data_IF_868164137698
#
_entry.id   IF_868164137698
#
_cell.length_a   1.000
_cell.length_b   1.000
_cell.length_c   1.000
_cell.angle_alpha   90.00
_cell.angle_beta   90.00
_cell.angle_gamma   90.00
#
_symmetry.space_group_name_H-M   'P 1'
#
loop_
_entity.id
_entity.type
_entity.pdbx_description
1 polymer ?
#
# COMPACT_ATOMS: atom_id res chain seq x y z
N UNK A 1 42.02 22.85 10.79
CA UNK A 1 41.17 23.69 11.53
C UNK A 1 42.05 24.11 12.86
N UNK A 2 42.77 23.95 13.03
CA UNK A 2 43.67 24.64 14.70
C UNK A 2 42.49 24.63 16.16
N UNK A 3 41.78 23.56 16.13
CA UNK A 3 40.60 23.50 17.01
C UNK A 3 39.57 24.86 16.61
N UNK A 4 40.06 25.64 16.05
CA UNK A 4 39.13 26.86 15.57
C UNK A 4 37.47 26.52 14.93
N UNK A 5 37.30 25.43 15.08
CA UNK A 5 36.13 24.59 14.31
C UNK A 5 35.44 23.83 15.21
N UNK A 6 34.60 24.43 15.71
CA UNK A 6 33.46 23.97 16.78
C UNK A 6 33.06 22.94 15.92
N UNK A 7 33.29 21.72 15.52
CA UNK A 7 32.82 20.68 14.89
C UNK A 7 31.20 20.11 15.37
N UNK A 8 31.22 20.06 16.69
CA UNK A 8 30.29 19.83 17.43
C UNK A 8 28.52 20.72 17.21
N UNK A 9 28.67 22.29 16.79
CA UNK A 9 27.67 22.93 17.12
C UNK A 9 27.37 22.77 14.81
N UNK A 10 28.36 22.00 13.84
CA UNK A 10 28.22 22.12 12.92
C UNK A 10 27.55 20.85 12.46
N UNK A 11 26.66 20.23 12.89
CA UNK A 11 26.35 18.40 12.98
C UNK A 11 25.09 18.86 12.07
N UNK A 12 24.73 17.64 10.91
CA UNK A 12 23.60 18.02 9.97
C UNK A 12 22.41 17.77 11.01
N UNK A 13 21.29 18.39 10.84
CA UNK A 13 19.78 18.69 10.95
C UNK A 13 19.24 17.59 11.57
N UNK A 14 19.17 16.68 12.70
CA UNK A 14 18.46 15.47 12.68
C UNK A 14 16.53 15.70 12.74
N UNK A 15 16.76 15.01 12.44
CA UNK A 15 14.76 14.88 12.35
C UNK A 15 14.61 13.55 13.63
N UNK A 16 13.61 13.91 13.81
CA UNK A 16 12.98 12.64 14.69
C UNK A 16 12.68 11.35 14.30
N UNK A 17 13.41 10.17 14.38
CA UNK A 17 13.12 9.04 13.70
C UNK A 17 12.44 8.06 14.09
N UNK A 18 11.31 7.22 13.95
CA UNK A 18 11.09 6.14 14.52
C UNK A 18 10.65 4.89 13.45
N UNK A 19 10.54 3.94 13.79
CA UNK A 19 10.19 2.97 12.92
C UNK A 19 9.12 2.14 12.92
N UNK A 20 8.09 1.43 12.23
CA UNK A 20 7.07 0.93 12.49
C UNK A 20 7.40 -0.04 11.21
N UNK A 21 6.90 -1.67 11.84
CA UNK A 21 7.01 -2.61 10.92
C UNK A 21 7.87 -2.51 9.67
N UNK A 22 8.88 -2.09 10.08
CA UNK A 22 10.30 -1.66 9.01
C UNK A 22 10.16 -0.56 8.33
N UNK A 23 8.69 0.12 8.30
CA UNK A 23 8.74 1.52 7.79
C UNK A 23 9.26 2.56 8.59
N UNK A 24 10.09 3.28 7.95
CA UNK A 24 10.79 4.26 8.61
C UNK A 24 9.87 5.39 8.72
N UNK A 25 9.36 6.37 9.51
CA UNK A 25 9.06 7.83 9.53
C UNK A 25 9.70 8.62 10.13
N UNK A 26 9.70 9.92 9.69
CA UNK A 26 10.44 10.93 10.31
C UNK A 26 9.67 12.18 10.73
N UNK A 27 9.62 12.92 11.78
CA UNK A 27 9.23 14.57 11.68
C UNK A 27 10.32 15.20 11.87
N UNK A 28 10.62 16.81 11.80
CA UNK A 28 11.31 17.73 12.20
C UNK A 28 11.02 18.26 13.59
N UNK A 29 9.44 18.19 14.14
CA UNK A 29 9.05 18.54 15.20
C UNK A 29 9.10 17.64 16.52
N UNK A 30 10.00 18.46 17.40
CA UNK A 30 9.93 17.05 18.26
C UNK A 30 9.23 17.62 19.63
N UNK A 31 7.61 18.10 19.39
CA UNK A 31 6.84 17.93 20.16
C UNK A 31 5.97 17.06 19.88
N UNK A 32 6.14 16.57 18.72
CA UNK A 32 4.83 15.60 17.88
C UNK A 32 4.88 14.04 19.01
N UNK A 33 3.56 13.41 18.94
CA UNK A 33 3.00 12.23 19.43
C UNK A 33 4.26 11.09 18.87
N UNK A 34 4.31 10.26 19.98
CA UNK A 34 4.78 9.13 19.20
C UNK A 34 4.50 8.55 18.20
N UNK A 35 4.99 7.71 17.09
CA UNK A 35 4.50 7.27 16.03
C UNK A 35 3.45 6.15 16.32
N UNK A 36 3.42 5.62 17.56
CA UNK A 36 2.71 4.83 17.87
C UNK A 36 1.27 5.73 17.99
N UNK A 37 1.21 6.43 18.44
CA UNK A 37 0.29 7.38 19.00
C UNK A 37 -0.21 7.82 17.76
N UNK A 38 0.62 8.60 16.92
CA UNK A 38 0.26 9.05 15.38
C UNK A 38 -0.70 8.23 14.64
N UNK A 39 0.00 6.88 14.32
CA UNK A 39 -0.71 5.37 13.50
C UNK A 39 -1.84 5.50 14.59
N UNK A 40 -2.28 5.47 15.64
CA UNK A 40 -3.38 5.10 16.32
C UNK A 40 -3.91 3.53 15.95
N UNK A 41 -5.56 3.54 15.95
CA UNK A 41 -5.68 2.34 15.70
C UNK A 41 -5.19 1.52 13.92
N UNK A 42 -5.09 2.90 13.22
CA UNK A 42 -4.44 2.24 12.31
C UNK A 42 -3.84 0.95 11.92
N UNK A 43 -2.91 0.52 12.65
CA UNK A 43 -1.84 -0.09 12.87
C UNK A 43 -2.77 -1.68 12.68
N UNK A 44 -3.75 -1.44 13.47
CA UNK A 44 -4.66 -2.77 13.35
C UNK A 44 -4.98 -3.61 11.80
N UNK A 45 -5.18 -2.91 11.35
CA UNK A 45 -5.12 -2.49 9.69
C UNK A 45 -3.93 -3.07 8.72
N UNK A 46 -2.88 -2.09 8.97
CA UNK A 46 -1.56 -1.90 8.56
C UNK A 46 -1.04 -3.61 8.23
N UNK A 47 -1.19 -3.88 10.09
CA UNK A 47 -0.43 -4.99 10.08
C UNK A 47 -0.50 -6.32 9.37
N UNK A 48 -1.78 -6.36 8.58
CA UNK A 48 -2.51 -7.61 7.91
C UNK A 48 -1.84 -7.00 6.43
N UNK A 49 -0.32 -6.36 6.28
CA UNK A 49 -0.17 -5.97 4.86
C UNK A 49 1.87 -5.83 5.30
N UNK A 50 1.67 -4.81 6.05
CA UNK A 50 3.11 -4.48 6.70
C UNK A 50 3.92 -4.93 7.53
N UNK A 51 2.81 -6.07 8.38
CA UNK A 51 3.81 -6.54 9.60
C UNK A 51 3.04 -8.18 10.07
N UNK A 52 2.64 -8.66 8.60
CA UNK A 52 1.78 -9.78 8.62
C UNK A 52 3.00 -11.18 8.97
N UNK A 53 4.05 -11.22 8.46
CA UNK A 53 5.16 -12.00 8.34
C UNK A 53 6.03 -11.73 9.57
N UNK A 54 6.83 -12.92 10.10
CA UNK A 54 8.17 -12.95 10.94
C UNK A 54 9.06 -12.00 9.79
N UNK A 55 9.11 -12.48 9.09
CA UNK A 55 10.66 -12.11 8.03
C UNK A 55 9.92 -10.53 7.54
N UNK A 56 8.99 -10.32 7.68
CA UNK A 56 8.99 -8.57 7.25
C UNK A 56 8.67 -8.54 5.79
N UNK A 57 8.25 -7.23 5.51
CA UNK A 57 8.31 -7.04 3.95
C UNK A 57 9.78 -5.84 3.62
N UNK A 58 9.58 -6.34 2.27
CA UNK A 58 10.34 -5.95 1.58
C UNK A 58 10.02 -4.83 0.51
N UNK A 59 10.26 -3.63 0.22
CA UNK A 59 9.95 -2.65 -0.78
C UNK A 59 10.56 -3.03 -2.03
N UNK A 60 10.58 -3.23 -2.62
CA UNK A 60 10.92 -3.10 -4.19
C UNK A 60 11.02 -1.36 -5.05
N UNK A 61 11.96 -1.00 -5.82
CA UNK A 61 11.60 0.57 -6.35
C UNK A 61 12.61 1.86 -5.41
N UNK A 62 11.90 2.53 -5.47
CA UNK A 62 10.74 3.22 -6.24
C UNK A 62 11.25 3.47 -7.52
N UNK A 63 9.95 3.40 -8.28
CA UNK A 63 9.48 4.02 -9.91
C UNK A 63 9.54 5.45 -9.32
N UNK A 64 9.65 6.19 -10.04
CA UNK A 64 9.36 7.82 -9.94
C UNK A 64 8.70 8.65 -11.45
N UNK A 65 7.91 9.24 -10.65
CA UNK A 65 7.20 10.39 -12.01
C UNK A 65 6.81 11.34 -11.32
N UNK A 66 6.77 12.59 -12.40
CA UNK A 66 5.99 13.95 -11.88
C UNK A 66 4.77 14.17 -12.41
N UNK A 67 3.93 14.60 -11.98
CA UNK A 67 2.31 14.94 -12.07
C UNK A 67 2.03 16.85 -11.82
N UNK A 68 1.56 17.39 -12.93
CA UNK A 68 0.58 18.78 -12.52
C UNK A 68 -0.60 18.25 -11.79
N UNK A 69 -0.63 17.70 -11.08
CA UNK A 69 -1.69 17.88 -9.66
C UNK A 69 -1.25 17.87 -8.80
N UNK A 70 -1.92 18.65 -7.60
CA UNK A 70 -1.72 18.65 -6.14
C UNK A 70 -1.90 16.95 -5.44
N UNK A 71 -1.08 17.05 -4.37
CA UNK A 71 -0.56 15.84 -3.88
C UNK A 71 -1.65 15.50 -3.02
N UNK A 72 -3.25 16.39 -2.47
CA UNK A 72 -4.24 15.96 -2.03
C UNK A 72 -5.29 15.25 -2.63
N UNK A 73 -4.75 15.56 -4.20
CA UNK A 73 -5.86 14.77 -5.05
C UNK A 73 -5.74 12.83 -4.47
N UNK A 74 -4.31 12.95 -4.63
CA UNK A 74 -4.57 11.16 -4.60
C UNK A 74 -4.85 10.69 -3.28
N UNK A 75 -4.24 11.56 -1.88
CA UNK A 75 -4.84 10.86 -0.93
C UNK A 75 -6.31 11.16 -1.06
N UNK A 76 -6.94 11.80 -1.43
CA UNK A 76 -8.11 11.49 -1.48
C UNK A 76 -9.33 10.88 -2.58
N UNK A 77 -8.24 10.35 -3.15
CA UNK A 77 -8.40 8.90 -4.79
C UNK A 77 -8.58 7.45 -3.88
N UNK A 78 -7.46 7.68 -2.81
CA UNK A 78 -7.61 6.28 -1.83
C UNK A 78 -8.53 5.92 -0.83
N UNK A 79 -9.91 7.38 -0.78
CA UNK A 79 -11.09 6.49 -0.07
C UNK A 79 -11.81 6.73 -1.05
N UNK A 80 -11.65 7.02 -2.01
CA UNK A 80 -12.76 7.10 -3.46
C UNK A 80 -13.14 5.79 -4.13
N UNK A 81 -14.11 5.09 -3.92
CA UNK A 81 -14.41 3.80 -4.81
C UNK A 81 -15.37 3.92 -5.64
N UNK A 82 -15.83 5.29 -5.38
CA UNK A 82 -17.15 5.79 -6.44
C UNK A 82 -16.17 5.78 -8.41
N UNK A 83 -14.86 6.29 -8.10
CA UNK A 83 -14.54 6.15 -9.52
C UNK A 83 -14.33 5.12 -10.01
N UNK A 84 -14.46 4.11 -9.64
CA UNK A 84 -13.55 2.84 -10.03
C UNK A 84 -14.24 2.42 -11.29
N UNK A 85 -15.34 2.61 -11.13
CA UNK A 85 -16.43 1.64 -12.57
C UNK A 85 -16.78 2.77 -13.54
N UNK A 86 -15.94 4.07 -13.29
CA UNK A 86 -16.19 4.82 -14.29
C UNK A 86 -15.27 5.58 -14.51
N UNK A 87 -13.68 5.56 -13.98
CA UNK A 87 -12.58 6.10 -14.36
C UNK A 87 -11.63 4.81 -15.35
N UNK A 88 -12.32 3.56 -14.52
CA UNK A 88 -11.16 1.87 -15.06
C UNK A 88 -12.14 1.50 -16.00
N UNK A 89 -13.33 2.03 -16.27
CA UNK A 89 -14.16 1.31 -17.14
C UNK A 89 -13.43 0.60 -18.74
N UNK A 90 -12.45 1.05 -19.05
CA UNK A 90 -11.63 0.42 -20.04
C UNK A 90 -11.01 -0.84 -19.79
N UNK A 91 -10.11 -0.57 -18.64
CA UNK A 91 -9.32 -1.84 -17.49
C UNK A 91 -10.31 -2.44 -17.60
N UNK A 92 -11.30 -2.49 -16.52
CA UNK A 92 -12.19 -3.40 -16.28
C UNK A 92 -12.78 -4.34 -17.30
N UNK A 93 -13.07 -3.56 -18.98
CA UNK A 93 -13.72 -4.15 -19.49
C UNK A 93 -12.84 -5.31 -20.19
N UNK A 94 -11.60 -4.70 -20.43
CA UNK A 94 -10.45 -5.61 -20.73
C UNK A 94 -9.95 -7.16 -19.87
N UNK A 95 -10.23 -6.66 -18.18
CA UNK A 95 -10.29 -7.73 -17.31
C UNK A 95 -11.59 -8.45 -17.89
N UNK A 96 -12.30 -8.06 -17.75
CA UNK A 96 -13.71 -8.91 -17.71
C UNK A 96 -13.34 -9.68 -19.50
N UNK A 97 -12.97 -9.42 -20.36
CA UNK A 97 -13.12 -10.08 -22.06
C UNK A 97 -11.75 -11.06 -21.61
N UNK A 98 -10.91 -10.50 -21.35
CA UNK A 98 -9.59 -11.79 -21.48
C UNK A 98 -9.07 -12.45 -19.86
N UNK A 99 -9.99 -11.88 -18.70
CA UNK A 99 -9.20 -12.43 -17.39
C UNK A 99 -10.52 -13.37 -16.84
N UNK A 100 -11.44 -12.81 -17.18
CA UNK A 100 -13.02 -13.52 -16.74
C UNK A 100 -13.50 -13.12 -15.33
N UNK A 101 -12.98 -11.45 -15.62
CA UNK A 101 -13.49 -10.72 -14.23
C UNK A 101 -14.66 -10.66 -14.21
N UNK A 102 -15.89 -11.06 -13.42
CA UNK A 102 -17.11 -10.38 -13.70
C UNK A 102 -16.91 -8.98 -14.04
N UNK A 103 -18.06 -8.08 -14.92
CA UNK A 103 -18.27 -6.68 -15.18
C UNK A 103 -18.61 -6.04 -13.46
N UNK A 104 -18.04 -4.74 -13.56
CA UNK A 104 -18.09 -4.03 -12.64
C UNK A 104 -19.29 -3.10 -12.53
N UNK A 105 -20.03 -2.88 -12.35
CA UNK A 105 -20.97 -1.64 -12.13
C UNK A 105 -20.79 -0.67 -11.36
N UNK A 106 -21.81 0.28 -10.54
CA UNK A 106 -21.72 0.87 -9.78
C UNK A 106 -22.54 0.45 -8.66
N UNK A 107 -23.58 -0.22 -9.38
CA UNK A 107 -24.74 -0.85 -8.61
C UNK A 107 -23.34 -2.17 -7.60
N UNK A 108 -23.44 -2.94 -8.12
CA UNK A 108 -21.76 -3.51 -7.67
C UNK A 108 -21.03 -3.30 -6.51
N UNK A 109 -20.48 -2.25 -7.13
CA UNK A 109 -19.51 -1.20 -6.35
C UNK A 109 -20.05 -0.96 -4.65
N UNK A 110 -21.25 -0.03 -4.87
CA UNK A 110 -22.28 -0.12 -3.66
C UNK A 110 -22.74 -1.67 -2.60
N UNK A 111 -23.02 -2.26 -3.68
CA UNK A 111 -23.40 -3.48 -2.97
C UNK A 111 -21.97 -4.47 -2.23
N UNK A 112 -20.38 -4.06 -2.48
CA UNK A 112 -19.37 -4.46 -2.03
C UNK A 112 -19.61 -4.70 -0.65
N UNK A 113 -19.13 -5.47 0.10
CA UNK A 113 -19.21 -6.03 1.45
C UNK A 113 -17.55 -5.08 2.44
N UNK A 114 -16.72 -4.20 0.82
CA UNK A 114 -16.06 -3.50 1.36
C UNK A 114 -16.23 -1.70 2.77
N UNK A 115 -16.02 -1.99 3.68
CA UNK A 115 -16.00 -0.91 4.95
C UNK A 115 -14.49 0.13 4.67
N UNK A 116 -15.23 1.18 5.00
CA UNK A 116 -14.24 2.43 5.07
C UNK A 116 -14.27 2.61 6.82
N UNK A 117 -12.93 2.78 7.55
CA UNK A 117 -12.27 3.17 8.56
C UNK A 117 -11.54 4.49 8.36
N UNK A 118 -11.70 5.08 9.41
CA UNK A 118 -11.02 6.69 9.36
C UNK A 118 -9.86 6.35 11.06
N UNK A 119 -8.57 6.18 10.99
CA UNK A 119 -8.07 6.49 12.72
C UNK A 119 -7.07 7.68 12.57
N UNK A 120 -6.48 8.76 13.15
CA UNK A 120 -5.76 9.91 13.36
C UNK A 120 -5.58 10.70 11.78
N UNK A 121 -6.66 10.74 10.99
CA UNK A 121 -6.46 11.41 9.63
C UNK A 121 -6.12 10.10 8.68
N UNK A 122 -5.65 8.55 9.03
CA UNK A 122 -5.60 7.83 7.77
C UNK A 122 -6.74 7.47 7.34
N UNK A 123 -6.98 6.86 6.64
CA UNK A 123 -8.29 6.45 5.84
C UNK A 123 -7.52 4.65 5.27
N UNK A 124 -8.92 4.07 5.43
CA UNK A 124 -8.78 2.58 5.53
C UNK A 124 -9.85 2.29 4.56
N UNK A 125 -9.37 1.23 3.41
CA UNK A 125 -10.90 0.65 3.11
C UNK A 125 -10.39 -0.99 3.10
N UNK A 126 -11.48 -1.89 3.74
CA UNK A 126 -10.65 -2.91 3.97
C UNK A 126 -12.03 -3.64 3.50
N UNK A 127 -11.65 -4.93 3.31
CA UNK A 127 -12.79 -5.89 3.01
C UNK A 127 -12.76 -7.64 3.81
N UNK A 128 -13.93 -7.83 4.38
CA UNK A 128 -13.99 -8.93 4.67
C UNK A 128 -14.08 -10.23 3.53
N UNK A 129 -12.89 -10.99 3.52
CA UNK A 129 -12.30 -11.79 2.67
C UNK A 129 -12.73 -13.54 3.14
N UNK A 130 -12.46 -14.25 1.88
CA UNK A 130 -12.88 -15.80 2.68
C UNK A 130 -11.53 -15.97 3.13
N UNK A 131 -11.84 -17.42 3.77
CA UNK A 131 -11.06 -17.72 4.57
C UNK A 131 -9.72 -18.55 4.39
N UNK A 132 -10.13 -18.88 3.15
CA UNK A 132 -8.76 -19.47 2.02
C UNK A 132 -8.17 -18.41 0.79
N UNK A 133 -8.63 -17.40 0.44
CA UNK A 133 -8.21 -16.28 -0.25
C UNK A 133 -6.94 -15.96 -0.14
N UNK A 134 -6.16 -16.24 -1.63
CA UNK A 134 -4.81 -15.17 -1.51
C UNK A 134 -4.74 -13.62 -0.54
N UNK A 135 -3.81 -13.10 -0.13
CA UNK A 135 -4.11 -12.24 0.18
C UNK A 135 -3.07 -11.23 -0.96
N UNK A 136 -2.11 -11.31 -1.65
CA UNK A 136 -1.95 -10.67 -2.70
C UNK A 136 -3.00 -10.61 -4.11
N UNK A 137 -3.26 -9.66 -4.87
CA UNK A 137 -4.15 -9.61 -6.01
C UNK A 137 -3.74 -9.02 -7.13
N UNK A 138 -2.31 -8.34 -7.15
CA UNK A 138 -1.48 -8.25 -8.32
C UNK A 138 -0.40 -9.02 -8.68
N UNK A 139 -1.17 -9.71 -10.13
CA UNK A 139 -0.29 -10.70 -10.33
C UNK A 139 -0.62 -12.37 -10.43
N UNK A 140 -1.77 -11.90 -10.00
CA UNK A 140 -2.94 -13.14 -10.06
C UNK A 140 -3.08 -13.62 -11.51
N UNK A 141 -3.65 -14.60 -12.01
CA UNK A 141 -4.01 -14.95 -13.32
C UNK A 141 -4.00 -16.86 -13.44
N UNK A 142 -5.01 -17.08 -13.98
CA UNK A 142 -5.18 -18.48 -14.04
C UNK A 142 -3.96 -19.36 -13.94
N UNK A 143 -2.86 -19.20 -14.77
CA UNK A 143 -1.29 -19.77 -14.89
C UNK A 143 -0.61 -19.35 -13.54
N UNK A 144 -0.61 -18.07 -13.02
CA UNK A 144 -0.05 -18.10 -11.30
C UNK A 144 -0.92 -18.40 -10.26
N UNK A 145 -2.09 -18.50 -9.83
CA UNK A 145 -3.06 -18.52 -9.05
C UNK A 145 -2.27 -19.61 -7.94
N UNK A 146 -1.76 -20.81 -8.70
CA UNK A 146 -1.04 -21.83 -7.58
C UNK A 146 0.40 -21.11 -6.95
N UNK A 147 0.64 -20.51 -7.26
CA UNK A 147 1.86 -19.82 -6.50
C UNK A 147 1.64 -19.02 -5.31
N UNK A 148 0.56 -17.98 -5.56
CA UNK A 148 -0.07 -17.65 -4.24
C UNK A 148 -0.97 -18.47 -3.45
N UNK A 149 -1.48 -19.40 -3.87
CA UNK A 149 -2.01 -20.63 -3.11
C UNK A 149 -1.10 -21.18 -2.24
N UNK A 150 -0.06 -21.81 -2.49
CA UNK A 150 0.92 -22.81 -2.31
C UNK A 150 1.59 -21.65 -1.27
N UNK A 151 1.86 -20.83 -1.69
CA UNK A 151 2.70 -19.49 -0.82
C UNK A 151 1.31 -19.01 0.87
N UNK A 152 0.31 -18.92 0.27
CA UNK A 152 -0.63 -18.95 1.60
C UNK A 152 -1.24 -19.81 2.47
N UNK A 153 -1.19 -21.06 1.84
CA UNK A 153 -0.99 -22.42 2.75
C UNK A 153 -0.01 -22.78 3.16
N UNK A 154 1.45 -22.60 3.05
CA UNK A 154 2.22 -22.74 3.38
C UNK A 154 2.72 -21.39 4.47
N UNK A 155 2.17 -20.27 4.37
CA UNK A 155 2.54 -19.00 6.03
C UNK A 155 0.89 -18.71 6.89
N UNK A 156 -0.50 -19.09 6.48
CA UNK A 156 -0.90 -18.75 7.25
C UNK A 156 -1.10 -19.10 8.60
N UNK A 157 -0.60 -20.31 9.20
CA UNK A 157 -0.69 -20.82 10.41
C UNK A 157 0.54 -19.65 11.31
N UNK A 158 1.44 -19.43 10.67
CA UNK A 158 2.12 -18.34 11.13
C UNK A 158 1.75 -16.67 11.17
N UNK A 159 1.02 -16.31 10.46
CA UNK A 159 0.11 -15.27 10.15
C UNK A 159 -0.78 -15.03 11.16
N UNK A 160 -1.64 -16.45 11.16
CA UNK A 160 -2.38 -16.49 12.13
C UNK A 160 -1.95 -16.16 13.95
N UNK A 161 -1.15 -16.86 13.73
CA UNK A 161 -0.12 -16.76 14.81
C UNK A 161 0.72 -15.55 15.57
N UNK A 162 0.17 -14.77 14.56
CA UNK A 162 0.71 -13.11 14.39
C UNK A 162 0.06 -11.93 14.63
N UNK A 163 -1.01 -12.44 14.16
CA UNK A 163 -2.49 -11.17 13.79
C UNK A 163 -3.92 -11.66 14.86
N UNK A 164 -3.41 -13.10 14.61
CA UNK A 164 -4.88 -14.09 15.40
C UNK A 164 -5.58 -14.04 13.86
N UNK A 165 -6.64 -15.29 14.03
CA UNK A 165 -7.73 -15.76 13.13
C UNK A 165 -8.50 -15.00 12.23
N UNK A 166 -8.91 -14.02 13.13
CA UNK A 166 -9.75 -12.83 12.33
C UNK A 166 -8.79 -11.94 11.53
N UNK A 167 -7.95 -11.00 11.68
CA UNK A 167 -7.20 -10.44 10.81
C UNK A 167 -6.23 -11.20 9.66
N UNK A 168 -5.85 -12.52 9.74
CA UNK A 168 -5.00 -13.51 9.56
C UNK A 168 -5.80 -13.89 8.19
N UNK A 169 -7.30 -14.03 8.20
CA UNK A 169 -8.15 -14.76 7.42
C UNK A 169 -9.20 -13.84 6.73
N UNK A 170 -9.59 -12.83 7.49
CA UNK A 170 -10.78 -12.05 7.12
C UNK A 170 -10.95 -10.53 6.71
N UNK A 171 -9.62 -10.27 7.28
CA UNK A 171 -9.79 -8.39 7.16
C UNK A 171 -8.64 -8.84 6.22
N UNK A 172 -9.24 -8.28 4.78
CA UNK A 172 -8.08 -7.54 4.04
C UNK A 172 -8.49 -6.62 3.53
N UNK A 173 -6.57 -5.54 3.89
CA UNK A 173 -6.84 -4.34 3.62
C UNK A 173 -6.61 -3.77 1.93
N UNK A 174 -7.52 -2.83 1.54
CA UNK A 174 -7.71 -2.58 0.43
C UNK A 174 -6.83 -0.87 0.48
N UNK A 175 -7.37 -0.22 -0.68
CA UNK A 175 -6.84 1.15 -0.77
C UNK A 175 -6.93 1.86 0.76
N UNK A 176 -5.84 2.42 0.54
CA UNK A 176 -5.67 3.24 2.11
C UNK A 176 -4.88 4.51 1.75
N UNK A 177 -5.08 5.87 2.60
CA UNK A 177 -3.87 6.53 2.92
C UNK A 177 -3.43 6.97 4.23
N UNK A 178 -1.99 7.03 4.68
CA UNK A 178 -1.07 7.19 5.20
C UNK A 178 -1.42 8.84 5.36
N UNK A 179 -1.85 9.37 6.35
CA UNK A 179 -1.79 10.84 6.28
C UNK A 179 0.00 10.71 6.74
N UNK A 180 0.24 12.65 5.99
CA UNK A 180 -0.14 12.88 4.85
C UNK A 180 -0.62 12.81 3.75
N UNK A 181 0.75 11.96 3.30
CA UNK A 181 0.88 11.93 1.98
C UNK A 181 1.34 9.94 1.08
N UNK A 182 1.22 9.35 2.11
CA UNK A 182 1.28 7.85 2.09
C UNK A 182 -0.02 7.74 1.34
N UNK A 183 0.07 6.82 0.31
CA UNK A 183 -1.00 6.50 -0.47
C UNK A 183 -0.90 4.91 -0.86
N UNK A 184 -2.03 4.04 -1.13
CA UNK A 184 -1.97 2.55 -2.08
C UNK A 184 -0.57 2.01 -2.31
N UNK A 185 -0.18 1.43 -0.98
CA UNK A 185 0.41 0.02 -0.85
C UNK A 185 2.11 0.35 -0.82
N UNK A 186 2.22 1.35 -0.07
CA UNK A 186 3.50 2.16 0.29
C UNK A 186 4.06 2.94 -1.68
N UNK A 187 3.41 4.12 -1.50
CA UNK A 187 3.41 5.20 -2.49
C UNK A 187 3.87 6.48 -1.49
N UNK A 188 4.67 7.57 -2.27
CA UNK A 188 4.55 8.95 -1.40
C UNK A 188 4.55 9.80 -2.67
N UNK A 189 3.02 10.39 -2.40
CA UNK A 189 2.43 11.61 -2.79
C UNK A 189 3.32 13.12 -2.37
N UNK A 190 4.79 13.30 -3.13
CA UNK A 190 5.45 14.13 -2.63
C UNK A 190 5.40 15.43 -3.27
N UNK A 191 4.94 16.61 -2.28
CA UNK A 191 4.46 17.76 -3.31
C UNK A 191 5.77 18.88 -3.45
N UNK A 192 5.61 19.21 -4.96
CA UNK A 192 6.55 19.68 -5.33
C UNK A 192 6.37 20.98 -6.00
N UNK A 193 5.20 21.95 -5.01
CA UNK A 193 4.45 22.98 -4.96
C UNK A 193 3.09 22.70 -4.92
N UNK A 194 2.06 23.76 -5.29
CA UNK A 194 0.50 23.33 -5.06
C UNK A 194 -0.01 22.83 -6.02
N UNK A 195 0.37 22.54 -7.41
CA UNK A 195 0.34 22.24 -8.50
C UNK A 195 1.35 21.15 -9.35
N UNK A 196 1.99 20.67 -8.58
CA UNK A 196 3.14 19.58 -8.61
C UNK A 196 3.56 18.24 -7.95
N UNK A 197 3.16 17.28 -8.35
CA UNK A 197 3.36 16.17 -7.36
C UNK A 197 4.52 15.31 -7.58
N UNK A 198 5.46 14.86 -7.40
CA UNK A 198 6.34 13.76 -7.68
C UNK A 198 6.08 12.75 -6.60
N UNK A 199 5.95 11.41 -7.30
CA UNK A 199 5.11 10.19 -7.03
C UNK A 199 6.67 9.02 -6.74
N UNK A 200 6.46 8.71 -5.68
CA UNK A 200 7.53 7.29 -5.56
C UNK A 200 6.59 6.12 -5.37
N UNK A 201 6.26 4.87 -5.85
CA UNK A 201 5.94 4.10 -5.92
C UNK A 201 6.82 2.22 -6.07
N UNK A 202 6.37 1.99 -4.59
CA UNK A 202 7.22 0.81 -4.49
C UNK A 202 6.31 -0.81 -4.77
N UNK A 203 6.72 -1.54 -4.65
CA UNK A 203 6.35 -2.59 -4.55
C UNK A 203 6.49 -3.44 -3.97
N UNK A 204 5.45 -3.53 -2.95
CA UNK A 204 5.60 -4.87 -1.47
C UNK A 204 5.79 -6.62 -1.45
N UNK A 205 6.27 -7.04 -1.49
CA UNK A 205 6.94 -8.32 -1.25
C UNK A 205 6.92 -8.74 0.00
N UNK A 206 6.64 -10.02 0.48
CA UNK A 206 6.78 -10.09 1.76
C UNK A 206 8.58 -10.87 1.61
N UNK A 207 9.95 -10.64 2.55
CA UNK A 207 10.80 -10.66 2.30
C UNK A 207 11.46 -12.24 2.16
N UNK A 208 10.74 -13.13 2.59
CA UNK A 208 10.77 -14.59 2.85
C UNK A 208 9.94 -15.06 1.36
N UNK A 209 9.49 -14.59 0.57
CA UNK A 209 8.90 -14.88 -0.04
C UNK A 209 9.60 -15.93 -1.26
N UNK A 210 8.73 -16.82 -2.14
CA UNK A 210 9.75 -17.25 -3.32
C UNK A 210 10.26 -16.39 -4.24
N UNK A 211 11.28 -16.29 -4.81
CA UNK A 211 11.44 -15.40 -5.69
C UNK A 211 10.70 -15.74 -7.14
N UNK A 212 10.46 -16.70 -7.48
CA UNK A 212 9.28 -16.69 -8.28
C UNK A 212 8.07 -15.67 -7.93
N UNK A 213 7.38 -15.99 -6.90
CA UNK A 213 6.14 -15.36 -6.41
C UNK A 213 6.43 -13.78 -6.45
N UNK A 214 7.73 -13.57 -5.72
CA UNK A 214 8.34 -12.30 -5.81
C UNK A 214 8.32 -11.36 -7.38
N UNK A 215 8.75 -11.97 -8.42
CA UNK A 215 8.70 -11.44 -9.61
C UNK A 215 7.33 -11.50 -10.23
N UNK A 216 6.48 -12.24 -9.89
CA UNK A 216 5.16 -12.81 -10.68
C UNK A 216 4.43 -10.99 -9.86
N UNK A 217 4.66 -10.71 -8.50
CA UNK A 217 3.84 -9.68 -7.84
C UNK A 217 4.04 -8.14 -8.26
N UNK A 218 5.88 -7.84 -8.56
CA UNK A 218 6.45 -7.14 -9.33
C UNK A 218 6.10 -6.86 -10.71
N UNK A 219 5.83 -7.86 -11.38
CA UNK A 219 5.40 -7.66 -12.66
C UNK A 219 3.72 -6.98 -12.54
N UNK A 220 2.84 -7.97 -12.15
CA UNK A 220 1.60 -7.41 -12.00
C UNK A 220 1.39 -6.23 -11.10
N UNK A 221 2.12 -6.31 -10.26
CA UNK A 221 1.41 -4.96 -9.61
C UNK A 221 2.34 -3.24 -10.65
N UNK A 222 3.52 -3.94 -10.97
CA UNK A 222 3.64 -2.47 -12.28
C UNK A 222 2.58 -2.16 -13.56
N UNK A 223 1.81 -3.71 -13.68
CA UNK A 223 1.44 -3.70 -14.78
C UNK A 223 -0.40 -2.81 -14.36
N UNK A 224 -0.60 -2.97 -13.60
CA UNK A 224 -1.97 -2.04 -12.99
C UNK A 224 -1.37 -0.76 -12.72
N UNK A 225 -0.79 -0.88 -11.21
CA UNK A 225 -0.44 0.40 -11.13
C UNK A 225 1.08 0.81 -10.85
N UNK A 226 1.31 2.19 -11.05
CA UNK A 226 2.83 2.58 -11.50
C UNK A 226 2.59 3.59 -12.89
N UNK A 227 4.10 3.86 -13.31
CA UNK A 227 4.26 5.14 -13.89
C UNK A 227 3.49 4.72 -15.66
N UNK A 228 2.91 3.48 -15.88
CA UNK A 228 2.60 2.72 -17.33
C UNK A 228 1.34 1.73 -17.20
N UNK A 229 0.73 2.03 -15.86
CA UNK A 229 -0.22 0.86 -15.32
C UNK A 229 -1.52 1.03 -15.56
N UNK A 230 -2.15 -0.20 -16.18
CA UNK A 230 -3.30 0.57 -16.75
C UNK A 230 -4.41 1.13 -15.80
N UNK A 231 -4.29 1.27 -14.54
CA UNK A 231 -5.24 1.56 -13.59
C UNK A 231 -4.79 3.01 -13.53
N UNK A 232 -3.33 3.62 -13.44
CA UNK A 232 -2.59 4.66 -12.87
C UNK A 232 -2.99 6.00 -13.73
N UNK A 233 -2.66 5.29 -15.28
CA UNK A 233 -2.63 6.60 -16.16
C UNK A 233 -4.38 6.73 -16.43
N UNK A 234 -5.16 6.04 -15.80
CA UNK A 234 -6.86 6.30 -15.97
C UNK A 234 -7.08 6.96 -14.87
N UNK A 235 -6.64 7.80 -13.47
CA UNK A 235 -6.35 8.01 -12.62
C UNK A 235 -6.03 9.48 -12.52
#
# INVERSE_FOLDING_TARGET
YYDALDKPSLGLIGARVETYAGIVFATWDKDAPSLEAYLGDARWYLDTVFNRRDGGTQALGPIKWLEPVNWKTLVDNCSDNYHVPTSHLSSARVQTRFIGRPPLSHEDQFASPNKHAFANGHSITFRDADDNAPRYVHGVSTETMHLFQRYHEATIQEVERRLGTLRARRVQLGNHSIFPNGILGLRLALPRGPLKTEFWHFVLVDRDAPEELKRVIRIGSQANNGAAGLFDQDD
#
